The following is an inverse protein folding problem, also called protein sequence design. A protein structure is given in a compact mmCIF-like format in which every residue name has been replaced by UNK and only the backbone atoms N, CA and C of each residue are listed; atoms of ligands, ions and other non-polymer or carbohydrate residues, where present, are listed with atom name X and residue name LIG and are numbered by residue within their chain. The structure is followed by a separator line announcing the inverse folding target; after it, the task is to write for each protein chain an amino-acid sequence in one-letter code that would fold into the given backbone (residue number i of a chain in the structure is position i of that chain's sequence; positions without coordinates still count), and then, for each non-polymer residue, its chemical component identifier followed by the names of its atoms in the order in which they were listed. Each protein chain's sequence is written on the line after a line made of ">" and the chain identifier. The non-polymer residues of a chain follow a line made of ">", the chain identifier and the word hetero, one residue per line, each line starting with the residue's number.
data_IF_937081768929
#
_entry.id   IF_937081768929
#
_cell.length_a   1.000
_cell.length_b   1.000
_cell.length_c   1.000
_cell.angle_alpha   90.00
_cell.angle_beta   90.00
_cell.angle_gamma   90.00
#
_symmetry.space_group_name_H-M   'P 1'
#
loop_
_entity.id
_entity.type
_entity.pdbx_description
1 polymer ?
#
# COMPACT_ATOMS: atom_id res chain seq x y z
N UNK A 1 8.21 14.69 -16.59
CA UNK A 1 8.73 14.88 -15.31
C UNK A 1 8.82 14.08 -14.09
N UNK A 2 9.11 13.34 -13.58
CA UNK A 2 9.21 12.29 -12.44
C UNK A 2 8.73 13.54 -11.19
N UNK A 3 7.69 12.78 -10.33
CA UNK A 3 6.95 13.43 -9.31
C UNK A 3 6.76 11.99 -8.28
N UNK A 4 6.47 12.91 -6.98
CA UNK A 4 6.58 12.14 -5.82
C UNK A 4 4.91 12.11 -5.44
N UNK A 5 4.00 11.51 -5.71
CA UNK A 5 2.36 11.36 -4.73
C UNK A 5 2.37 10.94 -3.55
N UNK A 6 1.80 11.21 -2.61
CA UNK A 6 1.64 10.73 -1.43
C UNK A 6 0.26 10.81 -1.33
N UNK A 7 -0.07 9.44 -0.99
CA UNK A 7 -1.97 9.47 -0.78
C UNK A 7 -1.73 8.98 0.61
N UNK A 8 -2.56 9.34 1.51
CA UNK A 8 -2.65 8.76 2.83
C UNK A 8 -4.11 8.96 3.36
N UNK A 9 -4.71 7.61 3.01
CA UNK A 9 -6.09 6.73 3.41
C UNK A 9 -6.45 7.39 2.38
N UNK A 10 -6.01 7.14 1.19
CA UNK A 10 -7.08 7.68 0.11
C UNK A 10 -8.41 7.40 -0.20
N UNK A 11 -8.57 5.87 0.48
CA UNK A 11 -10.13 5.42 -0.22
C UNK A 11 -10.89 5.58 1.43
N UNK A 12 -10.48 5.46 2.25
CA UNK A 12 -11.01 5.67 3.74
C UNK A 12 -12.75 6.54 3.92
N UNK A 13 -13.08 5.82 4.03
CA UNK A 13 -15.03 6.64 3.91
C UNK A 13 -15.50 6.50 2.42
N UNK A 14 -15.09 5.93 1.75
CA UNK A 14 -15.04 5.71 0.61
C UNK A 14 -16.02 4.35 0.02
N UNK A 15 -17.33 5.06 -0.88
CA UNK A 15 -17.47 3.55 -1.20
C UNK A 15 -17.13 2.32 -1.91
N UNK A 16 -17.19 1.56 -2.28
CA UNK A 16 -16.66 -0.08 -3.63
C UNK A 16 -16.31 0.87 -4.58
N UNK A 17 -17.36 1.42 -5.45
CA UNK A 17 -16.86 2.29 -6.49
C UNK A 17 -16.13 3.30 -6.51
N UNK A 18 -16.33 4.39 -5.83
CA UNK A 18 -15.30 5.73 -5.71
C UNK A 18 -14.08 4.82 -5.07
N UNK A 19 -13.60 3.85 -4.26
CA UNK A 19 -12.43 3.59 -4.26
C UNK A 19 -11.63 3.12 -4.93
N UNK A 20 -12.34 1.90 -6.03
CA UNK A 20 -11.95 1.77 -7.02
C UNK A 20 -11.57 3.02 -8.15
N UNK A 21 -12.38 3.78 -8.51
CA UNK A 21 -11.67 4.33 -8.94
C UNK A 21 -10.38 5.35 -8.66
N UNK A 22 -10.32 5.90 -7.21
CA UNK A 22 -9.39 5.92 -6.53
C UNK A 22 -7.75 5.26 -6.86
N UNK A 23 -8.21 4.33 -6.52
CA UNK A 23 -7.13 2.93 -6.67
C UNK A 23 -6.62 3.03 -8.34
N UNK A 24 -7.37 3.05 -9.37
CA UNK A 24 -6.93 3.31 -11.00
C UNK A 24 -5.97 4.47 -10.88
N UNK A 25 -6.26 5.69 -10.35
CA UNK A 25 -5.66 6.84 -10.48
C UNK A 25 -4.58 6.35 -9.90
N UNK A 26 -4.15 6.13 -9.00
CA UNK A 26 -3.22 5.75 -8.39
C UNK A 26 -1.96 4.40 -9.32
N UNK A 27 -2.42 3.83 -10.19
CA UNK A 27 -1.98 2.80 -10.97
C UNK A 27 -1.70 3.43 -11.98
N UNK A 28 -2.37 4.41 -12.22
CA UNK A 28 -1.84 5.46 -13.59
C UNK A 28 -0.93 6.14 -13.48
N UNK A 29 -0.40 7.25 -12.04
CA UNK A 29 0.18 7.40 -11.90
C UNK A 29 1.84 6.84 -11.84
N UNK A 30 1.91 5.46 -11.55
CA UNK A 30 2.60 4.71 -11.47
C UNK A 30 3.21 4.65 -13.00
N UNK A 31 2.05 4.61 -13.47
CA UNK A 31 2.70 3.88 -14.88
C UNK A 31 2.90 5.08 -15.84
N UNK A 32 2.66 6.39 -15.20
CA UNK A 32 3.15 7.79 -15.93
C UNK A 32 4.87 7.98 -15.28
N UNK A 33 5.27 7.15 -14.51
CA UNK A 33 6.91 7.42 -13.85
C UNK A 33 6.57 8.48 -12.40
N UNK A 34 5.89 8.29 -11.63
CA UNK A 34 5.48 8.96 -10.65
C UNK A 34 5.96 7.59 -9.45
N UNK A 35 6.70 8.58 -8.39
CA UNK A 35 7.14 7.42 -7.38
C UNK A 35 5.63 8.00 -6.72
N UNK A 36 5.01 6.35 -5.82
CA UNK A 36 4.18 6.65 -4.65
C UNK A 36 4.25 6.64 -3.65
N UNK A 37 3.97 6.74 -2.73
CA UNK A 37 3.78 6.65 -1.20
C UNK A 37 2.27 6.23 -0.44
N UNK A 38 1.58 5.20 0.09
CA UNK A 38 0.74 4.92 -0.14
C UNK A 38 0.34 4.66 1.49
N UNK A 39 -0.20 5.62 2.32
CA UNK A 39 -0.37 5.06 3.63
C UNK A 39 -1.97 4.58 3.44
N UNK A 40 -1.88 3.17 4.47
CA UNK A 40 -3.18 2.48 3.88
C UNK A 40 -3.21 1.69 5.62
N UNK A 41 -4.58 1.04 6.05
CA UNK A 41 -4.97 0.11 6.88
C UNK A 41 -5.61 -0.55 6.04
N UNK A 42 -5.63 -1.00 4.73
CA UNK A 42 -6.86 -1.92 3.88
C UNK A 42 -5.61 -2.56 3.40
N UNK A 43 -5.08 -4.08 3.93
CA UNK A 43 -4.38 -5.10 3.26
C UNK A 43 -5.04 -5.28 1.72
N UNK A 44 -6.20 -5.42 1.28
CA UNK A 44 -6.61 -5.20 0.09
C UNK A 44 -6.08 -4.38 -1.03
N UNK A 45 -6.01 -3.26 -0.49
CA UNK A 45 -5.38 -1.74 -1.03
C UNK A 45 -4.26 -1.94 -1.27
N UNK A 46 -3.54 -2.44 -0.14
CA UNK A 46 -1.96 -2.37 -0.63
C UNK A 46 -1.65 -3.64 -1.26
N UNK A 47 -2.19 -4.15 -1.54
CA UNK A 47 -1.71 -5.16 -2.01
C UNK A 47 -2.32 -5.52 -3.61
N UNK A 48 -3.38 -4.76 -4.18
CA UNK A 48 -3.74 -4.67 -5.34
C UNK A 48 -2.70 -3.81 -5.88
N UNK A 49 -2.33 -2.23 -5.23
CA UNK A 49 -1.84 -1.18 -5.73
C UNK A 49 -0.09 -0.98 -5.51
N UNK A 50 0.20 -1.67 -4.74
CA UNK A 50 1.84 -1.23 -4.04
C UNK A 50 2.80 -2.51 -4.90
N UNK A 51 4.42 -1.92 -4.94
CA UNK A 51 5.25 -2.89 -5.38
C UNK A 51 5.81 -3.68 -4.53
N UNK A 52 5.88 -2.78 -3.14
CA UNK A 52 6.74 -3.03 -1.52
C UNK A 52 5.33 -2.43 -1.13
N UNK A 53 5.43 -3.16 0.35
CA UNK A 53 4.71 -2.98 1.35
C UNK A 53 5.78 -2.91 2.67
N UNK A 54 5.78 -1.76 3.60
CA UNK A 54 6.69 -1.56 4.59
C UNK A 54 5.92 -1.73 5.74
N UNK A 55 5.83 -2.31 6.88
CA UNK A 55 5.29 -2.14 7.71
C UNK A 55 6.07 -1.95 9.05
N UNK A 56 5.21 -0.33 9.44
CA UNK A 56 5.91 0.82 10.66
C UNK A 56 5.30 0.70 12.15
N UNK A 57 6.10 0.08 12.54
CA UNK A 57 5.71 -0.08 14.51
C UNK A 57 6.55 0.91 15.24
N UNK A 58 6.04 1.64 15.99
CA UNK A 58 6.51 2.93 16.74
C UNK A 58 7.61 3.75 16.37
N UNK A 59 7.41 3.88 15.01
CA UNK A 59 8.36 4.78 14.24
C UNK A 59 9.92 3.66 13.80
N UNK A 60 9.51 2.67 13.48
CA UNK A 60 10.61 2.01 13.03
C UNK A 60 10.00 0.88 12.35
N UNK A 61 10.74 0.85 10.81
CA UNK A 61 10.25 -0.20 10.06
C UNK A 61 10.72 -1.69 10.73
N UNK A 62 9.29 -2.79 10.90
CA UNK A 62 9.73 -3.69 11.39
C UNK A 62 9.98 -5.07 10.39
N UNK A 63 9.49 -4.58 9.02
CA UNK A 63 9.49 -5.78 8.33
C UNK A 63 8.99 -5.13 6.78
N UNK A 64 9.46 -5.88 5.69
CA UNK A 64 9.14 -5.49 4.36
C UNK A 64 8.54 -6.54 3.28
N UNK A 65 7.80 -6.01 2.45
CA UNK A 65 6.99 -7.15 1.91
C UNK A 65 7.09 -7.16 0.66
N UNK A 66 7.14 -8.06 -0.63
CA UNK A 66 6.66 -7.62 -2.17
C UNK A 66 5.33 -8.45 -2.57
N UNK A 67 4.20 -7.96 -2.77
CA UNK A 67 2.96 -8.54 -3.04
C UNK A 67 2.93 -10.04 -4.04
N UNK A 68 4.01 -9.38 -4.95
CA UNK A 68 4.22 -10.83 -6.17
C UNK A 68 4.41 -11.78 -5.02
N UNK A 69 5.66 -11.86 -4.04
CA UNK A 69 5.88 -13.21 -3.25
C UNK A 69 5.42 -13.34 -2.16
N UNK A 70 3.89 -12.46 -1.86
CA UNK A 70 3.54 -12.66 -0.27
C UNK A 70 2.21 -13.04 -0.17
N UNK A 71 1.65 -12.95 0.79
CA UNK A 71 0.51 -13.01 0.70
C UNK A 71 -0.14 -11.83 2.17
N UNK A 72 -1.29 -12.10 2.28
CA UNK A 72 -1.98 -10.81 3.41
C UNK A 72 -1.36 -11.45 4.68
N UNK A 73 -1.34 -12.40 4.98
CA UNK A 73 -1.13 -13.13 6.55
C UNK A 73 0.16 -12.87 6.69
N UNK A 74 1.73 -12.18 5.18
CA UNK A 74 2.69 -12.22 6.27
C UNK A 74 2.76 -10.84 6.64
N UNK A 75 2.31 -10.07 6.32
CA UNK A 75 1.51 -8.63 6.76
C UNK A 75 1.55 -8.78 8.57
N UNK A 76 0.02 -9.52 8.12
CA UNK A 76 -0.42 -9.77 9.80
C UNK A 76 0.62 -10.04 10.25
N UNK A 77 1.28 -11.23 10.30
CA UNK A 77 2.25 -11.41 11.16
C UNK A 77 3.34 -10.59 11.76
N UNK A 78 3.43 -9.87 10.65
CA UNK A 78 4.43 -8.57 11.34
C UNK A 78 3.91 -7.51 11.94
N UNK A 79 2.36 -7.42 11.79
CA UNK A 79 2.31 -6.25 12.65
C UNK A 79 1.78 -6.86 14.13
N UNK A 80 1.95 -8.59 14.28
CA UNK A 80 1.46 -8.81 15.61
C UNK A 80 2.73 -9.11 16.04
N UNK A 81 4.39 -8.62 15.47
CA UNK A 81 5.26 -8.96 16.09
C UNK A 81 6.25 -10.24 15.93
N UNK A 82 5.38 -10.84 14.77
CA UNK A 82 6.28 -12.06 14.40
C UNK A 82 7.35 -12.04 12.97
N UNK A 83 7.56 -12.69 12.29
CA UNK A 83 8.80 -12.77 11.47
C UNK A 83 7.98 -13.84 10.06
N UNK A 84 9.01 -12.82 9.31
CA UNK A 84 7.88 -13.52 8.14
C UNK A 84 9.71 -14.49 7.73
#
# INVERSE_FOLDING_TARGET
>A
TPQVLICSYPTRGLDVKAAWSVRQQIIRAKEQGAGVVLFSGDLEELFAVSDRIVVLYRGAVIGEVQPEHAVPQDVILLMMGGSV
#
